data_IF_657433134678
#
_entry.id   IF_657433134678
#
_cell.length_a   1.000
_cell.length_b   1.000
_cell.length_c   1.000
_cell.angle_alpha   90.00
_cell.angle_beta   90.00
_cell.angle_gamma   90.00
#
_symmetry.space_group_name_H-M   'P 1'
#
loop_
_entity.id
_entity.type
_entity.pdbx_description
1 polymer ?
#
# COMPACT_ATOMS: atom_id res chain seq x y z
N UNK A 1 -26.59 37.64 19.85
CA UNK A 1 -25.57 36.66 20.05
C UNK A 1 -25.44 36.39 18.43
N UNK A 2 -24.74 37.27 17.90
CA UNK A 2 -24.71 36.44 16.15
C UNK A 2 -23.54 35.68 16.38
N UNK A 3 -23.74 34.47 16.33
CA UNK A 3 -22.97 32.48 15.75
C UNK A 3 -22.51 32.96 14.62
N UNK A 4 -21.42 33.45 14.12
CA UNK A 4 -20.96 33.85 12.61
C UNK A 4 -20.66 32.73 12.60
N UNK A 5 -21.01 31.43 11.81
CA UNK A 5 -20.89 30.60 11.63
C UNK A 5 -19.37 30.53 10.63
N UNK A 6 -17.95 30.33 10.72
CA UNK A 6 -16.89 30.70 10.46
C UNK A 6 -16.99 29.49 9.33
N UNK A 7 -17.18 29.34 8.27
CA UNK A 7 -17.24 28.26 7.32
C UNK A 7 -15.47 28.15 6.64
N UNK A 8 -14.84 27.07 7.64
CA UNK A 8 -13.74 26.62 7.28
C UNK A 8 -13.44 27.03 5.88
N UNK A 9 -12.24 27.92 5.22
CA UNK A 9 -11.67 28.18 3.90
C UNK A 9 -10.86 27.00 3.93
N UNK A 10 -11.19 26.44 3.04
CA UNK A 10 -10.67 24.81 2.49
C UNK A 10 -9.04 25.75 1.54
N UNK A 11 -8.06 25.41 2.39
CA UNK A 11 -6.86 26.08 1.88
C UNK A 11 -6.01 24.69 0.89
N UNK A 12 -5.64 24.77 -0.25
CA UNK A 12 -4.68 24.56 -1.20
C UNK A 12 -3.54 24.73 -0.21
N UNK A 13 -2.39 23.89 -0.36
CA UNK A 13 -1.06 23.91 0.41
C UNK A 13 -0.04 24.59 -0.48
N UNK A 14 1.25 25.26 -0.71
CA UNK A 14 1.84 25.93 -1.42
C UNK A 14 2.03 25.21 -3.13
N UNK A 15 2.31 25.63 -4.04
CA UNK A 15 2.12 25.31 -5.00
C UNK A 15 3.46 24.03 -5.35
N UNK A 16 4.43 24.68 -4.81
CA UNK A 16 6.23 23.85 -4.57
C UNK A 16 5.54 22.56 -3.51
N UNK A 17 5.02 22.34 -2.44
CA UNK A 17 4.89 21.11 -1.91
C UNK A 17 3.77 20.21 -2.30
N UNK A 18 3.24 20.75 -3.39
CA UNK A 18 2.35 19.40 -4.18
C UNK A 18 3.08 19.26 -5.30
N UNK A 19 3.84 19.39 -5.60
CA UNK A 19 4.60 19.41 -7.06
C UNK A 19 5.55 18.46 -6.31
N UNK A 20 6.39 18.63 -5.34
CA UNK A 20 7.02 17.54 -5.00
C UNK A 20 6.88 16.04 -4.61
N UNK A 21 5.61 16.66 -4.42
CA UNK A 21 4.59 15.07 -3.64
C UNK A 21 4.05 14.42 -4.81
N UNK A 22 4.03 15.10 -5.67
CA UNK A 22 3.40 13.94 -7.29
C UNK A 22 4.77 13.73 -7.91
N UNK A 23 6.04 14.29 -7.59
CA UNK A 23 7.34 13.71 -8.50
C UNK A 23 7.14 12.27 -7.70
N UNK A 24 7.53 12.30 -6.54
CA UNK A 24 7.69 11.33 -5.79
C UNK A 24 6.65 10.26 -5.41
N UNK A 25 5.55 10.47 -5.93
CA UNK A 25 4.54 9.29 -6.05
C UNK A 25 4.91 8.54 -7.25
N UNK A 26 4.83 9.83 -8.79
CA UNK A 26 5.17 9.06 -9.93
C UNK A 26 6.65 8.13 -9.85
N UNK A 27 7.37 8.30 -9.52
CA UNK A 27 8.90 7.86 -9.36
C UNK A 27 8.28 6.67 -8.39
N UNK A 28 8.05 6.72 -7.21
CA UNK A 28 7.53 5.54 -6.41
C UNK A 28 6.46 4.81 -7.17
N UNK A 29 5.50 5.04 -8.52
CA UNK A 29 4.64 4.45 -9.13
C UNK A 29 5.66 2.98 -10.10
N UNK A 30 6.29 4.31 -10.70
CA UNK A 30 8.01 3.27 -11.72
C UNK A 30 8.32 2.07 -10.45
N UNK A 31 8.86 2.35 -9.75
CA UNK A 31 9.61 1.17 -9.07
C UNK A 31 8.52 0.40 -8.46
N UNK A 32 7.60 0.48 -8.50
CA UNK A 32 6.64 -0.53 -7.91
C UNK A 32 6.58 -1.32 -8.92
N UNK A 33 5.83 -1.10 -10.11
CA UNK A 33 5.70 -1.20 -11.52
C UNK A 33 6.73 -2.27 -11.91
N UNK A 34 7.73 -1.75 -12.36
CA UNK A 34 9.31 -2.40 -12.00
C UNK A 34 9.89 -3.34 -11.48
N UNK A 35 9.71 -3.06 -9.95
CA UNK A 35 9.43 -4.40 -8.87
C UNK A 35 8.78 -5.47 -9.39
N UNK A 36 7.70 -5.36 -9.83
CA UNK A 36 6.27 -6.35 -9.44
C UNK A 36 6.33 -6.65 -10.83
N UNK A 37 6.73 -6.61 -11.82
CA UNK A 37 7.18 -6.47 -13.37
C UNK A 37 8.49 -8.18 -13.48
N UNK A 38 9.59 -7.06 -12.88
CA UNK A 38 10.65 -8.13 -12.81
C UNK A 38 10.71 -9.18 -11.82
N UNK A 39 10.13 -8.98 -10.54
CA UNK A 39 9.87 -10.34 -10.05
C UNK A 39 9.00 -11.36 -10.74
N UNK A 40 8.04 -10.92 -11.48
CA UNK A 40 6.93 -11.62 -12.02
C UNK A 40 7.93 -12.26 -13.31
N UNK A 41 8.30 -11.91 -14.20
CA UNK A 41 9.02 -11.73 -15.36
C UNK A 41 9.86 -12.86 -15.60
N UNK A 42 11.03 -12.78 -13.89
CA UNK A 42 12.57 -13.62 -13.50
C UNK A 42 12.12 -13.81 -12.27
N UNK A 43 11.33 -14.40 -12.49
CA UNK A 43 11.25 -15.30 -10.82
C UNK A 43 11.88 -15.95 -10.14
N UNK A 44 13.02 -17.11 -10.72
CA UNK A 44 14.14 -17.48 -10.53
C UNK A 44 15.22 -16.83 -10.11
N UNK A 45 15.29 -15.60 -10.63
CA UNK A 45 16.74 -14.62 -10.41
C UNK A 45 16.36 -13.85 -8.87
N UNK A 46 15.24 -13.42 -8.98
CA UNK A 46 14.70 -12.37 -7.70
C UNK A 46 13.90 -12.91 -6.65
N UNK A 47 13.24 -14.47 -6.56
CA UNK A 47 12.89 -15.24 -5.58
C UNK A 47 13.46 -16.22 -5.52
N UNK A 48 13.62 -16.30 -4.10
CA UNK A 48 13.96 -17.45 -3.17
C UNK A 48 12.94 -18.13 -3.50
N UNK A 49 13.02 -19.58 -3.28
CA UNK A 49 12.18 -20.69 -3.27
C UNK A 49 11.47 -21.02 -2.11
N UNK A 50 11.66 -20.15 -1.23
CA UNK A 50 11.40 -20.47 0.72
C UNK A 50 10.56 -19.25 0.55
N UNK A 51 9.10 -19.83 0.66
CA UNK A 51 8.23 -19.21 1.31
C UNK A 51 7.53 -18.97 2.87
N UNK A 52 7.85 -17.61 3.38
CA UNK A 52 7.78 -17.52 4.85
C UNK A 52 6.11 -17.85 5.09
N UNK A 53 5.70 -18.25 5.70
CA UNK A 53 4.57 -18.51 6.41
C UNK A 53 4.21 -17.50 7.67
N UNK A 54 3.78 -16.55 8.02
CA UNK A 54 3.50 -16.20 8.61
C UNK A 54 2.10 -15.41 9.05
N UNK A 55 1.51 -16.43 10.00
CA UNK A 55 -0.02 -16.37 10.07
C UNK A 55 -0.96 -14.71 10.22
N UNK A 56 -0.01 -14.19 11.57
CA UNK A 56 -0.63 -12.45 11.79
C UNK A 56 -0.60 -12.10 10.67
N UNK A 57 -0.20 -11.89 8.88
CA UNK A 57 0.27 -11.49 7.65
C UNK A 57 -1.49 -11.40 7.23
N UNK A 58 -2.01 -12.83 7.80
CA UNK A 58 -2.89 -12.42 6.51
C UNK A 58 -4.66 -11.17 7.20
N UNK A 59 -4.71 -10.82 8.57
CA UNK A 59 -5.54 -9.92 8.76
C UNK A 59 -4.92 -8.82 8.71
N UNK A 60 -3.35 -8.43 8.79
CA UNK A 60 -3.03 -7.37 8.21
C UNK A 60 -3.26 -7.02 6.90
N UNK A 61 -3.37 -8.02 6.40
CA UNK A 61 -3.73 -7.74 4.55
C UNK A 61 -4.53 -7.30 4.64
N UNK A 62 -5.52 -8.26 5.07
CA UNK A 62 -7.31 -7.30 4.84
C UNK A 62 -7.39 -6.21 5.06
N UNK A 63 -7.20 -5.59 6.68
CA UNK A 63 -6.69 -4.24 6.60
C UNK A 63 -6.15 -3.14 5.58
N UNK A 64 -5.25 -3.79 5.15
CA UNK A 64 -4.17 -3.15 3.82
C UNK A 64 -5.52 -3.26 2.90
N UNK A 65 -6.12 -3.92 2.31
CA UNK A 65 -7.18 -3.60 1.19
C UNK A 65 -7.98 -2.83 1.55
N UNK A 66 -8.81 -2.96 2.82
CA UNK A 66 -9.68 -2.36 3.00
C UNK A 66 -9.39 -0.96 3.21
N UNK A 67 -8.30 -0.28 3.86
CA UNK A 67 -8.07 0.78 3.84
C UNK A 67 -7.15 1.36 1.98
N UNK A 68 -6.66 0.61 1.45
CA UNK A 68 -6.55 1.02 -0.16
C UNK A 68 -7.85 1.41 -1.02
N UNK A 69 -8.79 0.03 -0.84
CA UNK A 69 -10.04 0.58 -1.43
C UNK A 69 -10.68 1.80 -0.94
N UNK A 70 -11.16 2.01 0.25
CA UNK A 70 -11.53 3.85 1.01
C UNK A 70 -10.26 4.65 0.05
N UNK A 71 -9.05 4.71 0.11
CA UNK A 71 -8.02 5.86 -0.71
C UNK A 71 -8.37 6.08 -1.59
N UNK A 72 -8.50 4.71 -2.73
CA UNK A 72 -8.72 4.87 -4.11
C UNK A 72 -10.04 4.91 -4.75
N UNK A 73 -11.22 4.90 -3.74
CA UNK A 73 -12.55 5.17 -3.96
C UNK A 73 -12.52 7.10 -4.12
N UNK A 74 -11.61 7.23 -2.73
CA UNK A 74 -11.86 8.47 -2.35
C UNK A 74 -10.96 9.95 -3.80
N UNK A 75 -9.73 9.06 -4.42
CA UNK A 75 -9.13 9.36 -5.44
C UNK A 75 -10.45 9.64 -6.43
N UNK A 76 -10.87 8.77 -6.40
CA UNK A 76 -11.80 8.11 -8.04
C UNK A 76 -13.01 9.20 -7.79
N UNK A 77 -13.58 9.46 -6.62
CA UNK A 77 -14.56 10.34 -5.93
C UNK A 77 -13.75 11.81 -6.43
N UNK A 78 -12.73 12.60 -6.38
CA UNK A 78 -11.86 13.46 -6.36
C UNK A 78 -11.63 13.87 -7.82
N UNK A 79 -11.59 12.71 -8.91
CA UNK A 79 -11.12 12.70 -10.23
C UNK A 79 -12.47 13.05 -10.85
N UNK A 80 -13.50 12.16 -10.25
CA UNK A 80 -14.92 12.15 -10.93
C UNK A 80 -15.66 14.09 -10.75
N UNK A 81 -14.87 15.01 -9.69
CA UNK A 81 -15.76 15.75 -9.87
C UNK A 81 -14.56 17.18 -10.98
N UNK A 82 -13.52 16.55 -10.71
CA UNK A 82 -12.65 17.46 -11.67
C UNK A 82 -12.79 17.25 -12.60
N UNK A 83 -13.12 15.93 -13.55
CA UNK A 83 -13.84 15.91 -14.88
C UNK A 83 -14.97 16.39 -14.98
N UNK A 84 -15.91 16.74 -13.86
CA UNK A 84 -17.17 17.31 -14.42
C UNK A 84 -16.82 18.83 -14.53
N UNK A 85 -16.04 19.34 -13.80
CA UNK A 85 -15.60 20.76 -13.43
C UNK A 85 -15.06 21.25 -14.88
N UNK A 86 -14.11 20.16 -15.50
CA UNK A 86 -13.44 20.15 -16.67
C UNK A 86 -14.32 20.60 -18.20
N UNK A 87 -15.28 19.42 -17.91
CA UNK A 87 -16.37 19.36 -19.09
C UNK A 87 -17.62 20.51 -18.96
N UNK A 88 -17.68 20.94 -17.75
CA UNK A 88 -18.85 22.48 -17.43
C UNK A 88 -18.11 23.53 -18.03
N UNK A 89 -16.34 23.46 -17.63
CA UNK A 89 -15.66 24.87 -18.15
C UNK A 89 -14.91 24.52 -19.52
N UNK A 90 -15.44 23.45 -20.17
CA UNK A 90 -14.96 23.06 -21.66
C UNK A 90 -14.72 24.43 -22.46
N UNK A 91 -15.63 24.98 -22.35
CA UNK A 91 -15.37 26.73 -23.22
C UNK A 91 -14.44 27.73 -22.92
N UNK A 92 -13.92 27.86 -21.76
CA UNK A 92 -13.19 28.94 -21.52
C UNK A 92 -11.42 28.17 -21.61
N UNK A 93 -10.60 28.97 -22.03
CA UNK A 93 -8.91 29.12 -22.78
C UNK A 93 -8.38 28.29 -21.54
N UNK A 94 -8.05 27.01 -21.78
CA UNK A 94 -7.38 25.99 -21.15
C UNK A 94 -7.22 25.78 -19.73
N UNK A 95 -8.28 24.89 -19.35
CA UNK A 95 -8.44 24.55 -17.79
C UNK A 95 -6.95 23.99 -17.28
N UNK A 96 -5.55 24.18 -17.53
CA UNK A 96 -4.66 23.41 -17.52
C UNK A 96 -4.74 22.85 -15.84
N UNK A 97 -4.87 23.39 -14.83
CA UNK A 97 -4.71 23.09 -13.34
C UNK A 97 -5.77 21.79 -12.93
N UNK A 98 -6.86 21.78 -13.96
CA UNK A 98 -8.07 21.11 -13.62
C UNK A 98 -7.25 19.83 -14.10
N UNK A 99 -6.86 19.90 -15.42
CA UNK A 99 -6.24 18.13 -15.86
C UNK A 99 -5.34 17.92 -15.33
N UNK A 100 -4.40 19.14 -15.20
CA UNK A 100 -3.16 18.11 -13.77
C UNK A 100 -3.62 17.58 -12.71
N UNK A 101 -4.88 17.95 -11.83
CA UNK A 101 -5.49 17.68 -10.72
C UNK A 101 -6.10 16.73 -11.19
N UNK A 102 -6.39 16.18 -12.35
CA UNK A 102 -7.09 14.35 -13.05
C UNK A 102 -6.15 14.00 -13.31
N UNK A 103 -5.27 14.17 -13.82
CA UNK A 103 -3.51 13.33 -13.49
C UNK A 103 -3.04 13.00 -12.65
N UNK A 104 -2.70 13.92 -11.76
CA UNK A 104 -2.24 14.12 -10.43
C UNK A 104 -3.31 12.23 -9.77
N UNK A 105 -4.66 12.56 -9.75
CA UNK A 105 -5.48 11.52 -8.94
C UNK A 105 -5.61 10.38 -9.57
N UNK A 106 -5.18 10.36 -10.81
CA UNK A 106 -4.66 9.15 -11.98
C UNK A 106 -3.66 8.22 -11.31
N UNK A 107 -2.56 9.14 -11.29
CA UNK A 107 -1.26 8.64 -11.18
C UNK A 107 -1.33 8.13 -9.54
N UNK A 108 -2.15 9.00 -8.20
CA UNK A 108 -2.37 8.46 -7.23
C UNK A 108 -3.26 7.28 -6.98
N UNK A 109 -4.20 6.87 -7.85
CA UNK A 109 -4.75 5.54 -7.77
C UNK A 109 -3.71 4.79 -8.62
N UNK A 110 -2.95 4.48 -9.60
CA UNK A 110 -2.00 3.80 -9.91
C UNK A 110 -0.97 3.25 -8.90
N UNK A 111 -0.81 4.15 -8.33
CA UNK A 111 0.56 3.88 -7.22
C UNK A 111 -0.03 3.19 -6.37
N UNK A 112 -1.71 3.19 -5.79
CA UNK A 112 -2.27 2.26 -4.37
C UNK A 112 -2.87 1.25 -5.21
N UNK A 113 -3.09 0.98 -6.13
CA UNK A 113 -3.43 0.15 -6.64
C UNK A 113 -2.29 -1.21 -6.63
N UNK A 114 -1.30 -0.28 -7.83
CA UNK A 114 -0.19 -1.49 -8.21
C UNK A 114 0.51 -1.67 -6.70
N UNK A 115 1.01 -0.90 -5.53
CA UNK A 115 1.59 -0.89 -4.19
C UNK A 115 0.78 -2.43 -3.86
N UNK A 116 -0.50 -1.84 -3.54
CA UNK A 116 -1.51 -2.91 -2.86
C UNK A 116 -1.38 -4.48 -3.64
N UNK A 117 -1.37 -4.39 -5.00
CA UNK A 117 -1.34 -5.62 -5.48
C UNK A 117 0.16 -6.00 -5.46
N UNK A 118 1.13 -5.15 -5.54
CA UNK A 118 2.50 -6.12 -5.03
C UNK A 118 3.04 -6.62 -3.58
N UNK A 119 2.34 -6.11 -2.86
CA UNK A 119 2.22 -6.59 -1.59
C UNK A 119 1.63 -7.68 -1.38
N UNK A 120 0.35 -7.76 -1.69
CA UNK A 120 -0.38 -8.81 -1.54
C UNK A 120 0.08 -9.94 -2.81
N UNK A 121 0.97 -9.95 -3.29
CA UNK A 121 1.22 -11.03 -4.14
C UNK A 121 2.12 -11.60 -3.60
N UNK A 122 3.76 -10.67 -2.92
CA UNK A 122 5.34 -11.40 -2.79
C UNK A 122 4.91 -10.90 -1.14
N UNK A 123 4.20 -10.91 -0.35
CA UNK A 123 3.95 -10.63 1.26
C UNK A 123 4.69 -11.67 1.83
N UNK A 124 4.64 -13.34 1.28
CA UNK A 124 4.77 -14.64 2.01
C UNK A 124 6.40 -14.25 0.78
N UNK A 125 6.85 -13.77 0.24
CA UNK A 125 7.97 -14.00 -0.65
C UNK A 125 9.40 -13.28 0.14
N UNK A 126 10.37 -14.45 -0.48
CA UNK A 126 11.89 -14.01 -0.03
C UNK A 126 12.45 -13.51 -1.32
N UNK A 127 12.86 -12.39 -1.02
CA UNK A 127 13.70 -11.84 -2.42
C UNK A 127 15.26 -11.92 -2.27
N UNK A 128 16.23 -11.93 -3.24
CA UNK A 128 17.32 -12.25 -3.48
C UNK A 128 18.01 -10.56 -2.89
N UNK A 129 18.84 -10.54 -2.33
CA UNK A 129 19.08 -8.72 -1.68
C UNK A 129 19.82 -8.64 -3.32
N UNK A 130 19.05 -7.79 -3.71
CA UNK A 130 20.10 -6.59 -4.96
C UNK A 130 19.90 -5.11 -5.25
N UNK A 131 20.41 -4.15 -5.36
CA UNK A 131 20.70 -2.91 -5.11
C UNK A 131 19.34 -2.42 -5.62
N UNK A 132 18.81 -3.27 -6.80
CA UNK A 132 17.56 -2.67 -6.94
C UNK A 132 16.42 -2.56 -5.93
N UNK A 133 16.08 -3.48 -5.84
CA UNK A 133 15.22 -4.21 -4.50
C UNK A 133 15.40 -3.37 -3.77
N UNK A 134 16.76 -2.88 -2.92
CA UNK A 134 16.71 -2.00 -1.89
C UNK A 134 16.49 -0.95 -2.42
N UNK A 135 16.61 0.29 -3.44
CA UNK A 135 16.75 1.41 -3.92
C UNK A 135 15.19 1.30 -4.00
N UNK A 136 14.19 0.50 -5.08
CA UNK A 136 13.07 0.23 -5.47
C UNK A 136 11.82 0.05 -3.70
N UNK A 137 12.17 -0.15 -2.76
CA UNK A 137 11.83 -0.42 -1.71
C UNK A 137 11.86 0.83 -0.76
N UNK A 138 12.57 1.26 -0.86
CA UNK A 138 13.13 2.59 0.05
C UNK A 138 13.09 3.71 -0.53
N UNK A 139 12.51 3.88 -1.88
CA UNK A 139 11.67 5.29 -2.96
C UNK A 139 9.94 4.85 -2.57
N UNK A 140 9.41 3.03 -2.46
CA UNK A 140 8.29 3.47 -2.16
C UNK A 140 7.72 3.38 -0.46
N UNK A 141 9.07 3.09 0.52
CA UNK A 141 9.01 3.68 1.52
C UNK A 141 8.45 5.22 2.03
N UNK A 142 9.64 5.73 1.07
CA UNK A 142 9.79 6.98 1.15
C UNK A 142 8.45 7.45 0.77
N UNK A 143 7.36 7.36 -0.19
CA UNK A 143 6.25 7.81 -0.82
C UNK A 143 5.42 7.24 0.42
N UNK A 144 5.52 6.30 1.15
CA UNK A 144 4.51 6.27 1.84
C UNK A 144 4.80 7.13 3.50
N UNK A 145 5.87 7.53 3.61
CA UNK A 145 6.14 8.53 5.07
C UNK A 145 5.24 9.83 4.39
N UNK A 146 5.96 10.32 3.18
CA UNK A 146 5.30 11.60 2.79
C UNK A 146 4.26 11.34 2.63
N UNK A 147 3.45 10.56 2.15
CA UNK A 147 1.68 10.69 2.72
C UNK A 147 1.19 10.40 3.72
N UNK A 148 1.71 9.82 4.69
CA UNK A 148 1.83 9.77 5.97
C UNK A 148 2.08 11.08 6.79
N UNK A 149 2.88 11.74 6.41
CA UNK A 149 3.03 13.28 6.97
C UNK A 149 2.23 14.04 6.29
N UNK A 150 2.33 14.27 5.03
CA UNK A 150 1.01 14.91 4.46
C UNK A 150 0.02 15.38 5.28
N UNK A 151 -1.19 13.97 5.45
CA UNK A 151 -2.02 13.68 5.67
C UNK A 151 -2.04 14.12 7.59
N UNK A 152 -1.00 13.75 7.76
CA UNK A 152 -0.76 14.46 9.42
C UNK A 152 -1.15 15.96 9.36
N UNK A 153 -0.01 16.54 8.56
CA UNK A 153 -0.50 18.41 8.78
C UNK A 153 -0.97 18.83 8.58
N UNK A 154 -1.75 18.05 7.40
CA UNK A 154 -2.98 18.48 6.79
C UNK A 154 -4.10 18.50 7.63
N UNK A 155 -4.08 17.21 8.69
CA UNK A 155 -5.08 17.19 10.03
C UNK A 155 -5.15 18.07 11.05
N UNK A 156 -4.07 18.82 11.24
CA UNK A 156 -3.14 19.94 12.14
C UNK A 156 -3.71 21.31 12.01
N UNK A 157 -3.67 21.78 10.65
CA UNK A 157 -4.30 22.38 9.86
C UNK A 157 -5.69 22.89 9.70
N UNK A 158 -6.37 21.36 9.58
CA UNK A 158 -7.99 21.40 9.44
C UNK A 158 -8.46 21.56 10.81
N UNK A 159 -7.63 21.57 11.83
CA UNK A 159 -8.32 21.44 13.25
C UNK A 159 -7.90 23.06 13.95
N UNK A 160 -7.22 23.79 13.19
CA UNK A 160 -6.73 25.08 13.10
C UNK A 160 -5.63 25.52 14.87
N UNK A 161 -4.97 24.10 14.39
CA UNK A 161 -3.71 24.35 15.81
C UNK A 161 -2.44 24.84 14.92
N UNK A 162 -2.56 24.47 14.02
CA UNK A 162 -1.44 25.45 13.16
C UNK A 162 -2.21 26.62 11.87
N UNK A 163 -1.64 27.58 12.39
CA UNK A 163 -2.07 28.92 11.47
C UNK A 163 -1.52 29.18 10.24
N UNK A 164 -2.12 29.25 8.79
CA UNK A 164 -1.45 29.82 7.84
C UNK A 164 -1.89 31.39 7.65
N UNK A 165 -1.36 32.01 7.44
CA UNK A 165 -1.94 33.07 5.89
C UNK A 165 -2.88 32.75 4.95
N UNK A 166 -3.88 33.64 5.31
CA UNK A 166 -4.94 33.35 3.93
C UNK A 166 -4.66 33.64 2.39
N UNK A 167 -4.65 32.50 1.67
CA UNK A 167 -4.74 32.88 0.07
C UNK A 167 -6.17 32.70 -0.10
N UNK A 168 -6.85 33.87 -0.85
CA UNK A 168 -7.54 33.84 -1.80
C UNK A 168 -7.87 32.68 -2.71
N UNK A 169 -8.30 31.79 -2.87
CA UNK A 169 -8.71 30.96 -3.93
C UNK A 169 -9.51 31.40 -5.11
N UNK A 170 -9.24 31.82 -6.67
CA UNK A 170 -9.95 32.45 -7.41
C UNK A 170 -11.16 31.37 -8.06
N UNK A 171 -12.42 31.71 -7.69
CA UNK A 171 -13.21 31.81 -8.46
C UNK A 171 -13.50 29.92 -9.00
N UNK A 172 -12.62 29.51 -9.12
CA UNK A 172 -12.43 27.76 -10.05
C UNK A 172 -12.79 26.99 -8.88
N UNK A 173 -12.76 27.46 -7.37
CA UNK A 173 -13.01 27.10 -6.29
C UNK A 173 -14.17 26.06 -6.23
N UNK A 174 -15.50 27.00 -7.06
CA UNK A 174 -16.87 26.98 -6.46
C UNK A 174 -17.57 25.86 -7.48
N UNK A 175 -16.84 25.34 -9.06
CA UNK A 175 -17.53 24.10 -9.34
C UNK A 175 -17.29 23.10 -8.42
N UNK A 176 -16.00 23.07 -7.84
CA UNK A 176 -15.30 21.71 -7.20
C UNK A 176 -16.21 21.59 -5.81
N UNK A 177 -16.71 22.45 -4.78
CA UNK A 177 -17.56 22.83 -3.72
C UNK A 177 -18.68 22.30 -4.04
N UNK A 178 -18.95 23.08 -5.22
CA UNK A 178 -21.05 23.07 -5.34
C UNK A 178 -20.84 21.64 -6.27
N UNK A 179 -20.18 20.70 -6.02
CA UNK A 179 -20.57 19.77 -7.08
C UNK A 179 -21.59 18.68 -6.01
N UNK A 180 -22.40 18.33 -6.32
CA UNK A 180 -23.45 16.91 -5.69
C UNK A 180 -22.33 16.03 -4.49
N UNK A 181 -21.53 15.33 -5.83
CA UNK A 181 -20.64 14.36 -5.47
C UNK A 181 -19.77 14.56 -4.28
N UNK A 182 -19.21 16.49 -4.20
CA UNK A 182 -18.53 16.64 -3.61
C UNK A 182 -18.88 16.64 -1.72
N UNK A 183 -20.73 16.23 -1.84
CA UNK A 183 -21.66 16.02 -0.57
C UNK A 183 -21.08 14.62 0.23
N UNK A 184 -21.08 13.91 -0.99
CA UNK A 184 -20.56 12.41 -0.49
C UNK A 184 -19.26 12.34 0.21
N UNK A 185 -18.45 13.08 -0.83
CA UNK A 185 -16.99 12.82 -0.14
C UNK A 185 -16.91 13.59 1.13
N UNK A 186 -17.50 14.91 1.22
CA UNK A 186 -17.14 15.36 2.98
C UNK A 186 -17.79 14.55 3.76
N UNK A 187 -18.91 13.79 3.52
CA UNK A 187 -19.26 12.80 4.76
C UNK A 187 -17.99 11.31 4.21
N UNK A 188 -17.61 10.75 3.97
CA UNK A 188 -16.64 10.11 3.84
C UNK A 188 -15.39 10.64 4.28
N UNK A 189 -14.95 11.76 3.95
CA UNK A 189 -13.77 12.51 4.09
C UNK A 189 -13.41 12.07 5.53
N UNK A 190 -13.89 11.83 7.12
CA UNK A 190 -13.08 11.59 8.18
C UNK A 190 -12.83 10.54 8.58
N UNK A 191 -12.94 9.30 7.31
CA UNK A 191 -12.85 7.75 7.84
C UNK A 191 -11.75 7.55 6.69
N UNK A 192 -11.60 8.68 5.63
CA UNK A 192 -10.34 8.71 4.75
C UNK A 192 -9.16 8.96 5.02
N UNK A 193 -9.15 9.97 6.06
CA UNK A 193 -7.80 10.30 6.70
C UNK A 193 -7.06 9.32 7.22
N UNK A 194 -8.12 8.84 8.63
CA UNK A 194 -7.15 7.58 9.12
C UNK A 194 -6.92 6.45 8.48
N UNK A 195 -7.50 6.42 7.26
CA UNK A 195 -7.74 5.02 6.36
C UNK A 195 -6.26 5.36 5.88
N UNK A 196 -5.43 6.26 5.29
CA UNK A 196 -4.33 6.97 4.15
C UNK A 196 -3.52 6.45 5.58
N UNK A 197 -3.42 7.25 6.67
CA UNK A 197 -2.39 6.74 7.74
C UNK A 197 -2.66 5.39 8.32
N UNK A 198 -3.10 4.62 8.39
CA UNK A 198 -3.00 3.16 8.64
C UNK A 198 -2.89 2.05 7.31
N UNK A 199 -3.04 2.75 5.97
CA UNK A 199 -2.78 2.09 5.17
C UNK A 199 -1.01 2.45 4.58
N UNK A 200 -0.67 3.80 4.97
CA UNK A 200 0.66 3.86 4.87
C UNK A 200 1.94 3.11 5.73
N UNK A 201 1.13 3.08 7.17
CA UNK A 201 1.57 2.51 8.06
C UNK A 201 2.12 0.93 8.17
N UNK A 202 0.88 0.30 7.32
CA UNK A 202 0.58 -0.99 7.11
C UNK A 202 1.56 -0.97 5.68
N UNK A 203 1.57 -0.66 4.78
CA UNK A 203 2.00 -0.81 3.95
C UNK A 203 4.08 -0.63 4.06
N UNK A 204 4.43 0.44 4.91
CA UNK A 204 5.44 0.36 5.20
C UNK A 204 6.49 -0.74 6.08
N UNK A 205 4.83 -1.45 6.92
CA UNK A 205 5.97 -2.55 7.65
C UNK A 205 6.05 -4.09 6.81
N UNK A 206 5.02 -3.95 5.48
CA UNK A 206 5.64 -4.77 4.96
C UNK A 206 6.77 -4.66 3.98
N UNK A 207 6.91 -3.47 3.57
CA UNK A 207 8.15 -3.11 2.90
C UNK A 207 9.10 -3.31 4.05
N UNK A 208 9.39 -2.66 4.63
CA UNK A 208 10.05 -3.18 5.87
C UNK A 208 10.66 -4.79 5.63
N UNK A 209 9.22 -5.51 6.01
CA UNK A 209 9.49 -7.06 6.45
C UNK A 209 9.96 -7.37 5.39
N UNK A 210 9.72 -7.13 3.91
CA UNK A 210 10.30 -7.45 3.12
C UNK A 210 11.85 -6.85 2.71
N UNK A 211 12.16 -6.33 2.78
CA UNK A 211 13.44 -5.43 3.14
C UNK A 211 14.56 -6.71 3.39
N UNK A 212 13.87 -6.39 5.07
CA UNK A 212 14.54 -7.27 6.39
C UNK A 212 14.93 -8.63 5.30
N UNK A 213 14.07 -9.67 4.91
CA UNK A 213 14.07 -10.78 4.26
C UNK A 213 14.73 -10.53 3.32
N UNK A 214 15.43 -9.76 2.59
CA UNK A 214 16.33 -9.77 1.77
C UNK A 214 17.97 -9.86 2.28
N UNK A 215 18.14 -8.73 3.41
CA UNK A 215 19.55 -9.34 3.82
C UNK A 215 19.47 -10.88 4.51
N UNK A 216 20.54 -11.53 4.10
CA UNK A 216 20.74 -12.71 4.21
C UNK A 216 21.43 -13.12 6.07
N UNK A 217 20.78 -12.33 6.53
CA UNK A 217 21.63 -12.36 7.56
C UNK A 217 20.71 -13.64 9.02
N UNK A 218 19.78 -14.65 8.22
CA UNK A 218 19.59 -15.67 9.29
C UNK A 218 21.05 -16.74 9.59
N UNK A 219 22.09 -16.84 9.05
CA UNK A 219 22.76 -17.93 8.42
C UNK A 219 23.14 -17.53 10.06
N UNK A 220 23.57 -16.86 10.48
CA UNK A 220 24.58 -16.12 12.43
C UNK A 220 23.94 -16.39 13.43
N UNK A 221 22.15 -16.79 13.12
CA UNK A 221 21.24 -17.11 14.68
C UNK A 221 21.47 -18.68 14.72
N UNK A 222 21.63 -19.13 13.71
CA UNK A 222 21.32 -20.91 13.78
C UNK A 222 22.41 -21.75 14.08
N UNK A 223 23.88 -20.84 13.92
CA UNK A 223 25.11 -21.80 14.37
C UNK A 223 25.58 -21.54 15.66
N UNK A 224 24.83 -20.23 16.69
CA UNK A 224 25.03 -20.29 17.85
C UNK A 224 24.00 -20.68 19.14
N UNK A 225 22.86 -22.17 18.53
CA UNK A 225 22.33 -22.15 19.70
C UNK A 225 22.42 -23.81 19.76
N UNK A 226 23.33 -24.18 18.81
CA UNK A 226 23.49 -26.22 19.81
C UNK A 226 24.87 -26.43 19.58
N UNK A 227 25.78 -26.03 20.08
CA UNK A 227 26.73 -25.81 21.27
C UNK A 227 26.75 -25.65 22.10
N UNK A 228 25.41 -26.23 23.11
CA UNK A 228 25.23 -27.11 24.10
C UNK A 228 25.76 -28.23 24.48
N UNK A 229 26.61 -28.84 24.75
CA UNK A 229 27.05 -30.19 24.74
C UNK A 229 26.32 -30.77 25.88
N UNK A 230 25.32 -31.24 25.81
CA UNK A 230 24.41 -31.89 26.98
C UNK A 230 24.45 -33.28 26.72
N UNK A 231 25.31 -34.15 27.03
CA UNK A 231 25.31 -35.96 27.32
C UNK A 231 23.74 -35.84 27.62
N UNK A 232 22.96 -36.68 27.26
CA UNK A 232 22.20 -38.07 27.56
C UNK A 232 21.39 -38.65 26.58
N UNK A 233 22.04 -39.95 26.50
CA UNK A 233 21.18 -40.95 25.68
C UNK A 233 20.30 -41.02 26.00
N UNK A 234 19.74 -41.28 24.49
CA UNK A 234 19.03 -42.54 23.88
C UNK A 234 18.25 -42.25 22.25
N UNK A 235 17.47 -43.21 21.85
CA UNK A 235 17.59 -42.99 20.12
C UNK A 235 16.34 -43.37 19.60
N UNK A 236 15.82 -42.88 18.56
CA UNK A 236 15.26 -43.77 17.44
C UNK A 236 13.67 -43.12 16.56
N UNK A 237 14.18 -42.67 15.87
CA UNK A 237 12.63 -42.70 14.28
C UNK A 237 13.84 -42.28 12.80
N UNK A 238 13.48 -42.90 12.13
CA UNK A 238 14.55 -42.45 10.73
C UNK A 238 13.60 -41.38 10.16
N UNK A 239 14.63 -40.96 9.51
CA UNK A 239 14.33 -39.30 9.01
C UNK A 239 13.95 -40.22 7.08
N UNK A 240 12.53 -40.47 7.05
CA UNK A 240 12.60 -40.47 5.26
C UNK A 240 12.44 -39.45 4.67
N UNK A 241 13.49 -39.40 3.32
CA UNK A 241 14.04 -38.11 2.73
C UNK A 241 13.14 -38.88 1.18
N UNK A 242 11.43 -38.16 1.18
CA UNK A 242 10.75 -38.01 -0.05
C UNK A 242 11.23 -36.30 -0.70
N UNK A 243 11.96 -36.67 -1.66
CA UNK A 243 12.21 -35.69 -2.55
C UNK A 243 11.27 -35.24 -3.56
N UNK A 244 10.63 -34.34 -3.23
CA UNK A 244 9.28 -33.31 -3.76
C UNK A 244 9.76 -32.75 -4.70
N UNK A 245 10.20 -33.30 -6.07
CA UNK A 245 10.52 -32.35 -7.25
C UNK A 245 9.20 -31.74 -7.63
N UNK A 246 8.74 -30.69 -7.48
CA UNK A 246 7.88 -29.65 -7.65
C UNK A 246 8.15 -28.83 -9.05
N UNK A 247 7.65 -29.43 -10.29
CA UNK A 247 7.42 -29.09 -11.24
C UNK A 247 6.39 -27.96 -11.31
N UNK A 248 7.35 -26.51 -11.54
CA UNK A 248 7.14 -25.00 -11.28
C UNK A 248 6.08 -24.54 -13.08
N UNK A 249 5.38 -24.45 -13.63
CA UNK A 249 5.05 -24.27 -14.39
C UNK A 249 3.30 -23.89 -14.54
N UNK A 250 3.26 -22.07 -13.14
CA UNK A 250 2.40 -22.04 -13.56
C UNK A 250 2.32 -20.44 -13.53
N UNK A 251 2.41 -19.41 -15.20
CA UNK A 251 1.54 -18.65 -15.04
C UNK A 251 0.97 -17.71 -14.10
N UNK A 252 1.35 -16.56 -13.99
CA UNK A 252 0.83 -15.64 -13.42
C UNK A 252 -1.00 -15.30 -13.10
N UNK A 253 -1.34 -16.07 -12.19
CA UNK A 253 -2.74 -16.33 -11.93
C UNK A 253 -3.37 -15.75 -10.83
N UNK A 254 -3.85 -14.80 -10.43
CA UNK A 254 -4.79 -14.16 -9.35
C UNK A 254 -4.90 -15.53 -8.37
N UNK A 255 -4.23 -14.79 -7.08
CA UNK A 255 -4.64 -15.86 -5.97
C UNK A 255 -6.07 -16.57 -5.81
N UNK A 256 -6.57 -17.59 -6.01
CA UNK A 256 -8.06 -18.76 -5.82
C UNK A 256 -7.95 -18.38 -4.31
N UNK A 257 -8.50 -17.93 -3.86
CA UNK A 257 -9.38 -17.41 -2.23
C UNK A 257 -10.19 -19.12 -2.01
N UNK A 258 -9.99 -19.97 -2.71
CA UNK A 258 -11.50 -21.21 -2.02
C UNK A 258 -10.68 -22.57 -1.86
N UNK A 259 -10.11 -22.11 -0.94
CA UNK A 259 -9.72 -23.71 -0.42
C UNK A 259 -9.77 -23.88 0.89
N UNK A 260 -11.30 -23.38 1.29
CA UNK A 260 -11.25 -23.97 2.98
C UNK A 260 -11.37 -25.31 3.05
N UNK A 261 -10.40 -26.50 3.43
CA UNK A 261 -10.90 -27.64 3.80
C UNK A 261 -10.71 -27.74 4.96
N UNK A 262 -12.03 -27.97 5.62
CA UNK A 262 -11.93 -28.68 6.80
C UNK A 262 -11.69 -30.41 6.86
N UNK A 263 -10.32 -30.64 7.08
CA UNK A 263 -10.20 -31.41 7.59
C UNK A 263 -10.99 -32.56 8.63
N UNK A 264 -11.91 -33.19 8.88
CA UNK A 264 -12.42 -33.47 10.23
C UNK A 264 -11.79 -34.71 10.61
N UNK A 265 -11.05 -34.77 11.78
CA UNK A 265 -10.43 -36.13 12.57
C UNK A 265 -10.86 -37.67 12.10
N UNK A 266 -10.55 -38.00 10.97
CA UNK A 266 -11.16 -39.81 10.88
C UNK A 266 -10.45 -40.74 11.75
N UNK A 267 -10.88 -40.82 13.00
CA UNK A 267 -10.27 -41.67 13.97
C UNK A 267 -11.66 -42.28 14.60
N UNK A 268 -11.79 -43.11 13.89
CA UNK A 268 -12.82 -44.50 14.11
C UNK A 268 -13.30 -45.22 13.24
N UNK A 269 -12.17 -45.82 12.44
CA UNK A 269 -12.50 -47.62 11.74
C UNK A 269 -11.44 -48.10 12.10
N UNK A 270 -11.65 -48.88 13.02
CA UNK A 270 -10.98 -50.14 13.76
C UNK A 270 -11.83 -50.71 14.85
N UNK A 271 -12.99 -50.90 14.71
CA UNK A 271 -13.35 -52.24 15.58
C UNK A 271 -14.95 -52.80 14.89
N UNK A 272 -14.84 -53.43 13.85
CA UNK A 272 -16.55 -54.50 13.72
C UNK A 272 -16.01 -55.45 13.15
#
# INVERSE_FOLDING_TARGET
>A
MVVTSVEPAIRKPSPASWGMTEIIVTVGLFFSLFLSISACRTRDKWINGVKVTDLSQRPRLIFLWLFGFVIILNSMLEMSINIDCVLKHSSEPFPGEQILSVFSHLMEILFFASQLGFIAYFVNVRFFTSVFLNYGISIMLTTHLVFWFQTNVNSLFRHGILRSENFTSLNFSDCFWGSDINSLRQRIEPYVSPARTEYSLLAASFLLKMWSLSDGDDEEIRDNDMNIQTDERSPLLPYNTDSITVSMNESCRPANFNRIVIELPTEQRRRS
#
